data_IF_376530735390
#
_entry.id   IF_376530735390
#
_cell.length_a   1.000
_cell.length_b   1.000
_cell.length_c   1.000
_cell.angle_alpha   90.00
_cell.angle_beta   90.00
_cell.angle_gamma   90.00
#
_symmetry.space_group_name_H-M   'P 1'
#
loop_
_entity.id
_entity.type
_entity.pdbx_description
1 polymer ?
#
# COMPACT_ATOMS: atom_id res chain seq x y z
N UNK A 1 -37.29 -12.49 26.33
CA UNK A 1 -36.50 -13.67 26.49
C UNK A 1 -36.72 -14.89 25.14
N UNK A 2 -35.76 -15.05 24.42
CA UNK A 2 -34.78 -15.07 24.05
C UNK A 2 -34.07 -16.27 23.44
N UNK A 3 -34.07 -16.51 22.60
CA UNK A 3 -33.46 -17.86 21.52
C UNK A 3 -32.75 -17.65 20.47
N UNK A 4 -32.73 -16.37 19.15
CA UNK A 4 -32.89 -16.15 17.95
C UNK A 4 -31.31 -15.69 18.05
N UNK A 5 -30.40 -15.29 18.88
CA UNK A 5 -29.37 -14.75 18.68
C UNK A 5 -28.11 -16.13 18.38
N UNK A 6 -28.81 -17.35 18.77
CA UNK A 6 -26.95 -17.99 17.98
C UNK A 6 -27.25 -18.44 17.17
N UNK A 7 -28.49 -18.72 16.60
CA UNK A 7 -28.49 -19.10 14.63
C UNK A 7 -28.17 -17.91 13.66
N UNK A 8 -27.96 -16.51 14.31
CA UNK A 8 -27.76 -15.53 13.29
C UNK A 8 -26.18 -15.42 13.65
N UNK A 9 -26.02 -16.10 14.68
CA UNK A 9 -24.73 -15.42 15.01
C UNK A 9 -23.87 -16.81 14.22
N UNK A 10 -23.84 -17.51 14.44
CA UNK A 10 -23.48 -19.16 13.49
C UNK A 10 -23.76 -18.70 12.27
N UNK A 11 -25.49 -18.07 11.09
CA UNK A 11 -25.29 -17.85 9.88
C UNK A 11 -24.05 -16.61 9.38
N UNK A 12 -23.81 -15.56 10.49
CA UNK A 12 -22.79 -14.76 9.59
C UNK A 12 -21.38 -14.89 9.80
N UNK A 13 -21.18 -16.03 10.78
CA UNK A 13 -19.94 -16.57 10.44
C UNK A 13 -19.98 -17.52 9.81
N UNK A 14 -20.85 -18.35 9.09
CA UNK A 14 -20.67 -18.89 7.81
C UNK A 14 -20.80 -18.01 6.59
N UNK A 15 -21.17 -17.42 6.74
CA UNK A 15 -21.17 -16.06 5.35
C UNK A 15 -19.97 -15.37 5.38
N UNK A 16 -19.25 -15.01 6.85
CA UNK A 16 -18.04 -14.57 6.43
C UNK A 16 -17.16 -15.50 5.89
N UNK A 17 -16.94 -16.82 6.52
CA UNK A 17 -16.18 -17.67 5.87
C UNK A 17 -16.34 -17.87 4.48
N UNK A 18 -17.54 -17.87 4.15
CA UNK A 18 -18.01 -17.93 2.48
C UNK A 18 -17.11 -17.18 1.53
N UNK A 19 -17.55 -15.78 1.95
CA UNK A 19 -17.23 -14.48 1.65
C UNK A 19 -15.31 -14.45 1.72
N UNK A 20 -15.03 -14.62 3.27
CA UNK A 20 -13.49 -14.59 3.18
C UNK A 20 -12.38 -15.73 2.13
N UNK A 21 -13.18 -17.12 1.60
CA UNK A 21 -12.78 -17.75 0.82
C UNK A 21 -12.80 -17.68 -0.35
N UNK A 22 -14.15 -16.80 -0.87
CA UNK A 22 -14.78 -16.63 -2.49
C UNK A 22 -13.27 -15.11 -2.92
N UNK A 23 -13.12 -14.78 -1.72
CA UNK A 23 -11.67 -13.20 -1.85
C UNK A 23 -10.69 -14.04 -2.15
N UNK A 24 -10.40 -15.21 -1.25
CA UNK A 24 -8.87 -15.85 -1.44
C UNK A 24 -8.64 -16.50 -2.83
N UNK A 25 -9.97 -17.04 -3.14
CA UNK A 25 -9.68 -17.87 -4.34
C UNK A 25 -9.79 -16.77 -5.57
N UNK A 26 -10.60 -15.61 -5.44
CA UNK A 26 -10.06 -14.57 -6.81
C UNK A 26 -8.96 -13.64 -6.02
N UNK A 27 -8.59 -13.43 -4.98
CA UNK A 27 -6.74 -13.10 -4.93
C UNK A 27 -5.60 -14.23 -5.71
N UNK A 28 -5.94 -15.94 -5.24
CA UNK A 28 -5.44 -16.84 -5.51
C UNK A 28 -5.19 -16.43 -7.79
N UNK A 29 -6.78 -16.29 -7.89
CA UNK A 29 -6.67 -16.08 -9.74
C UNK A 29 -6.09 -14.92 -9.88
N UNK A 30 -6.24 -13.89 -9.63
CA UNK A 30 -5.36 -12.45 -9.66
C UNK A 30 -3.72 -12.99 -9.46
N UNK A 31 -3.53 -13.14 -8.72
CA UNK A 31 -2.16 -13.72 -8.38
C UNK A 31 -1.43 -14.46 -9.51
N UNK A 32 -2.06 -15.74 -9.66
CA UNK A 32 -1.47 -16.40 -10.53
C UNK A 32 -1.49 -15.59 -12.28
N UNK A 33 -2.63 -14.68 -12.31
CA UNK A 33 -2.93 -13.86 -13.88
C UNK A 33 -1.59 -12.76 -14.03
N UNK A 34 -1.44 -12.19 -12.68
CA UNK A 34 -0.32 -10.81 -12.49
C UNK A 34 0.97 -11.62 -12.96
N UNK A 35 1.36 -12.75 -11.89
CA UNK A 35 3.07 -13.49 -12.32
C UNK A 35 3.21 -13.78 -13.74
N UNK A 36 1.46 -14.86 -14.25
CA UNK A 36 1.67 -14.84 -16.12
C UNK A 36 2.19 -13.76 -16.41
N UNK A 37 1.33 -12.82 -16.63
CA UNK A 37 1.30 -11.65 -17.20
C UNK A 37 3.21 -10.83 -17.41
N UNK A 38 3.35 -10.52 -15.99
CA UNK A 38 5.23 -10.44 -16.08
C UNK A 38 5.72 -11.37 -15.82
N UNK A 39 5.86 -12.25 -16.52
CA UNK A 39 6.52 -13.45 -17.07
C UNK A 39 6.80 -13.39 -18.45
N UNK A 40 5.45 -13.15 -19.19
CA UNK A 40 5.14 -12.99 -20.46
C UNK A 40 6.10 -11.31 -20.61
N UNK A 41 5.59 -10.60 -19.98
CA UNK A 41 7.00 -9.42 -20.36
C UNK A 41 8.07 -9.45 -19.93
N UNK A 42 8.47 -10.07 -19.12
CA UNK A 42 10.12 -9.81 -18.92
C UNK A 42 10.54 -10.87 -20.15
N UNK A 43 9.74 -12.32 -20.61
CA UNK A 43 10.61 -12.89 -21.79
C UNK A 43 9.91 -11.92 -22.88
N UNK A 44 9.14 -11.10 -23.42
CA UNK A 44 8.97 -10.07 -24.24
C UNK A 44 10.43 -9.40 -23.95
N UNK A 45 10.41 -8.83 -23.28
CA UNK A 45 11.47 -8.02 -23.31
C UNK A 45 12.97 -8.84 -23.37
N UNK A 46 13.54 -9.87 -23.16
CA UNK A 46 14.36 -10.90 -23.16
C UNK A 46 14.97 -10.57 -24.53
N UNK A 47 13.59 -11.50 -25.35
CA UNK A 47 13.70 -11.54 -26.63
C UNK A 47 14.03 -10.53 -27.53
N UNK A 48 13.21 -9.12 -27.14
CA UNK A 48 13.68 -8.03 -27.84
C UNK A 48 15.17 -7.94 -27.66
N UNK A 49 15.87 -8.17 -26.18
CA UNK A 49 16.90 -7.56 -26.38
C UNK A 49 18.07 -8.91 -26.92
N UNK A 50 17.49 -10.25 -27.10
CA UNK A 50 18.60 -11.09 -27.98
C UNK A 50 18.27 -10.56 -29.57
N UNK A 51 16.88 -10.15 -30.04
CA UNK A 51 17.02 -9.62 -31.12
C UNK A 51 18.04 -8.60 -31.97
N UNK A 52 18.14 -7.61 -30.57
CA UNK A 52 18.97 -6.45 -31.06
C UNK A 52 20.35 -6.58 -30.70
N UNK A 53 20.55 -7.69 -30.24
CA UNK A 53 22.05 -8.40 -30.28
C UNK A 53 22.36 -9.26 -31.14
N UNK A 54 21.73 -9.74 -31.95
CA UNK A 54 22.08 -10.73 -33.47
C UNK A 54 23.11 -9.60 -34.42
N UNK A 55 24.32 -9.82 -33.79
CA UNK A 55 25.17 -9.34 -34.85
C UNK A 55 26.32 -8.73 -33.95
N UNK A 56 26.17 -8.97 -32.32
CA UNK A 56 27.33 -8.86 -31.43
C UNK A 56 28.37 -10.22 -32.12
N UNK A 57 29.69 -9.64 -31.80
CA UNK A 57 30.60 -10.61 -32.49
C UNK A 57 32.04 -10.94 -31.04
N UNK A 58 31.52 -10.21 -29.65
CA UNK A 58 32.12 -10.66 -28.58
C UNK A 58 31.74 -12.00 -27.64
N UNK A 59 32.85 -12.27 -27.72
CA UNK A 59 32.16 -13.98 -27.42
C UNK A 59 31.54 -14.31 -25.74
N UNK A 60 32.42 -13.44 -24.82
CA UNK A 60 31.76 -12.75 -23.52
C UNK A 60 30.03 -12.21 -23.60
N UNK A 61 29.57 -11.30 -24.29
CA UNK A 61 28.38 -11.38 -24.53
C UNK A 61 27.88 -12.48 -25.27
N UNK A 62 28.02 -13.06 -25.98
CA UNK A 62 27.36 -14.50 -26.96
C UNK A 62 26.72 -15.13 -25.57
N UNK A 63 27.89 -15.52 -24.39
CA UNK A 63 27.90 -16.29 -23.05
C UNK A 63 26.88 -15.81 -22.69
N UNK A 64 26.47 -14.40 -22.13
CA UNK A 64 25.90 -14.19 -21.75
C UNK A 64 24.23 -14.01 -21.89
N UNK A 65 24.15 -13.93 -23.61
CA UNK A 65 22.91 -13.82 -24.44
C UNK A 65 22.69 -15.35 -24.00
N UNK A 66 23.26 -16.54 -24.26
CA UNK A 66 22.18 -17.95 -24.03
C UNK A 66 21.80 -17.94 -22.72
N UNK A 67 23.02 -17.89 -21.85
CA UNK A 67 22.36 -17.88 -20.27
C UNK A 67 21.17 -17.49 -19.89
N UNK A 68 21.04 -16.06 -20.14
CA UNK A 68 19.95 -15.20 -20.53
C UNK A 68 18.50 -15.97 -21.31
N UNK A 69 18.89 -16.86 -22.42
CA UNK A 69 17.49 -17.46 -23.48
C UNK A 69 17.06 -18.97 -22.33
N UNK A 70 18.18 -19.42 -21.51
CA UNK A 70 18.26 -20.52 -21.01
C UNK A 70 17.04 -20.25 -19.88
N UNK A 71 17.89 -19.39 -19.17
CA UNK A 71 17.02 -18.66 -17.89
C UNK A 71 15.63 -18.49 -18.22
N UNK A 72 15.58 -17.73 -19.27
CA UNK A 72 13.91 -17.35 -19.85
C UNK A 72 13.01 -18.40 -20.57
N UNK A 73 13.24 -19.35 -20.70
CA UNK A 73 13.22 -20.82 -21.85
C UNK A 73 12.32 -20.44 -22.79
N UNK A 74 13.35 -19.74 -23.43
CA UNK A 74 13.50 -18.75 -24.81
C UNK A 74 14.15 -19.84 -25.92
N UNK A 75 14.43 -19.75 -27.12
CA UNK A 75 15.28 -20.62 -28.17
C UNK A 75 15.94 -19.69 -28.22
N UNK A 76 17.51 -20.38 -28.38
CA UNK A 76 18.38 -20.12 -28.45
C UNK A 76 18.85 -19.57 -30.21
N UNK A 77 19.00 -18.58 -30.61
CA UNK A 77 19.15 -18.27 -31.77
C UNK A 77 20.53 -18.91 -32.21
N UNK A 78 20.52 -19.54 -33.60
CA UNK A 78 21.64 -20.45 -34.24
C UNK A 78 22.72 -19.94 -34.38
N UNK A 79 22.96 -18.53 -34.58
CA UNK A 79 24.04 -18.36 -34.49
C UNK A 79 24.85 -18.06 -33.21
N UNK A 80 24.46 -18.46 -32.14
CA UNK A 80 24.61 -18.21 -30.71
C UNK A 80 25.56 -19.88 -30.68
N UNK A 81 25.25 -20.89 -31.05
CA UNK A 81 25.78 -21.88 -30.76
C UNK A 81 27.00 -22.54 -31.18
N UNK A 82 27.67 -23.44 -30.43
CA UNK A 82 29.32 -23.91 -31.03
C UNK A 82 28.96 -24.87 -32.07
N UNK A 83 29.74 -24.63 -32.93
CA UNK A 83 29.46 -25.39 -34.39
C UNK A 83 30.46 -26.91 -33.66
N UNK A 84 29.75 -27.77 -33.82
CA UNK A 84 30.58 -29.09 -33.63
C UNK A 84 31.08 -29.27 -35.14
N UNK A 85 31.97 -29.39 -34.90
CA UNK A 85 33.37 -29.87 -36.73
C UNK A 85 33.56 -30.77 -35.86
N UNK A 86 33.77 -32.24 -36.94
CA UNK A 86 34.03 -33.69 -37.17
C UNK A 86 35.69 -33.61 -37.08
N UNK A 87 36.29 -34.84 -36.96
CA UNK A 87 37.61 -35.07 -36.45
C UNK A 87 38.21 -35.14 -37.68
N UNK A 88 39.15 -34.90 -38.02
CA UNK A 88 40.43 -35.02 -38.78
C UNK A 88 42.12 -35.33 -37.96
N UNK A 89 42.79 -36.58 -38.32
CA UNK A 89 43.59 -36.86 -37.88
C UNK A 89 45.17 -36.94 -38.74
N UNK A 90 45.74 -37.06 -37.87
CA UNK A 90 47.54 -36.97 -38.38
C UNK A 90 48.16 -36.08 -38.10
N UNK A 91 49.72 -35.51 -37.42
CA UNK A 91 50.37 -37.17 -36.76
C UNK A 91 51.25 -35.74 -36.12
N UNK A 92 51.84 -36.77 -34.96
CA UNK A 92 53.28 -36.66 -34.59
C UNK A 92 54.27 -35.80 -33.65
N UNK A 93 54.41 -36.16 -32.55
CA UNK A 93 55.58 -36.06 -31.50
C UNK A 93 56.24 -34.93 -30.68
N UNK A 94 55.64 -35.01 -29.56
CA UNK A 94 56.97 -34.69 -28.25
C UNK A 94 56.79 -33.45 -27.88
N UNK A 95 56.57 -33.21 -26.37
CA UNK A 95 57.37 -32.51 -25.46
C UNK A 95 56.47 -32.32 -24.56
N UNK A 96 56.62 -32.54 -23.17
CA UNK A 96 56.52 -32.67 -21.64
C UNK A 96 55.48 -31.49 -21.01
N UNK A 97 54.63 -31.89 -20.28
CA UNK A 97 54.57 -31.54 -18.79
C UNK A 97 53.85 -31.22 -18.45
N UNK A 98 52.71 -31.61 -17.21
CA UNK A 98 51.66 -31.53 -16.73
C UNK A 98 50.26 -32.23 -16.63
N UNK A 99 50.21 -33.11 -15.50
CA UNK A 99 49.06 -33.63 -15.42
C UNK A 99 47.90 -33.13 -14.88
N UNK A 100 46.76 -32.95 -15.42
CA UNK A 100 45.34 -32.52 -15.47
C UNK A 100 44.95 -32.58 -14.20
N UNK A 101 44.38 -31.46 -13.30
CA UNK A 101 43.65 -31.38 -12.58
C UNK A 101 42.56 -30.43 -12.93
N UNK A 102 41.24 -30.81 -13.43
CA UNK A 102 39.94 -30.28 -13.61
C UNK A 102 39.66 -28.70 -12.76
N UNK A 103 40.01 -28.01 -13.41
CA UNK A 103 38.83 -26.88 -12.37
C UNK A 103 37.29 -26.85 -12.92
N UNK A 104 36.53 -27.23 -12.11
CA UNK A 104 35.57 -27.16 -11.98
C UNK A 104 34.87 -25.73 -12.11
N UNK A 105 33.82 -25.72 -13.24
CA UNK A 105 33.26 -24.11 -13.26
C UNK A 105 32.37 -23.37 -12.31
N UNK A 106 32.23 -24.10 -11.40
CA UNK A 106 31.56 -23.75 -10.65
C UNK A 106 31.69 -22.87 -9.13
N UNK A 107 33.08 -22.08 -9.50
CA UNK A 107 33.44 -21.11 -8.20
C UNK A 107 33.61 -19.42 -9.21
N UNK A 108 33.00 -19.42 -10.39
CA UNK A 108 32.85 -17.98 -11.00
C UNK A 108 31.50 -17.35 -10.54
N UNK A 109 30.31 -18.05 -10.06
CA UNK A 109 29.38 -17.50 -9.10
C UNK A 109 29.13 -16.89 -7.98
N UNK A 110 30.35 -16.92 -7.40
CA UNK A 110 30.62 -16.95 -5.51
C UNK A 110 30.30 -15.15 -5.19
N UNK A 111 30.19 -14.30 -6.12
CA UNK A 111 29.67 -12.90 -5.62
C UNK A 111 28.53 -12.54 -6.12
N UNK A 112 27.47 -12.76 -6.50
CA UNK A 112 26.11 -11.71 -6.78
C UNK A 112 25.67 -12.77 -5.53
N UNK A 113 25.56 -12.04 -4.58
CA UNK A 113 24.51 -11.91 -3.64
C UNK A 113 23.35 -11.70 -3.72
N UNK A 114 22.40 -12.76 -4.51
CA UNK A 114 21.14 -12.98 -4.15
C UNK A 114 20.82 -12.61 -2.82
N UNK A 115 19.52 -12.04 -2.90
CA UNK A 115 19.01 -11.90 -1.08
C UNK A 115 18.75 -13.41 -1.01
N UNK A 116 19.22 -14.27 -0.09
CA UNK A 116 18.58 -15.17 0.28
C UNK A 116 17.49 -15.82 0.30
N UNK A 117 16.91 -16.87 -0.13
CA UNK A 117 15.91 -17.76 0.05
C UNK A 117 15.44 -17.66 1.09
N UNK A 118 14.19 -16.76 1.47
CA UNK A 118 13.34 -16.77 2.76
C UNK A 118 13.15 -18.18 3.47
N UNK A 119 14.19 -18.38 4.23
CA UNK A 119 14.42 -19.04 4.84
C UNK A 119 13.77 -19.10 6.22
N UNK A 120 12.68 -18.49 6.38
CA UNK A 120 11.80 -18.43 6.90
C UNK A 120 10.14 -18.32 6.51
N UNK A 121 9.45 -19.32 6.18
CA UNK A 121 8.65 -19.19 5.49
C UNK A 121 7.53 -18.33 6.94
N UNK A 122 8.00 -16.99 6.73
CA UNK A 122 7.22 -16.07 8.28
C UNK A 122 5.35 -16.43 7.83
N UNK A 123 4.96 -17.00 8.47
CA UNK A 123 3.78 -17.39 9.00
C UNK A 123 3.54 -15.99 9.82
N UNK A 124 3.53 -15.06 8.78
CA UNK A 124 2.63 -14.10 9.41
C UNK A 124 1.23 -14.23 9.29
N UNK A 125 0.92 -15.23 10.19
CA UNK A 125 -0.51 -15.84 10.96
C UNK A 125 -1.12 -14.65 11.71
N UNK A 126 -1.36 -13.33 11.42
CA UNK A 126 -2.40 -12.85 11.85
C UNK A 126 -3.59 -13.70 12.96
N UNK A 127 -3.99 -13.13 14.27
CA UNK A 127 -4.60 -13.25 14.94
C UNK A 127 -6.06 -12.92 14.43
N UNK A 128 -6.34 -12.88 13.02
CA UNK A 128 -7.37 -12.81 12.22
C UNK A 128 -7.06 -13.75 11.51
N UNK A 129 -8.37 -14.81 11.53
CA UNK A 129 -8.14 -15.90 10.33
C UNK A 129 -8.02 -15.57 8.70
N UNK A 130 -7.05 -14.66 8.54
CA UNK A 130 -7.32 -14.53 6.87
C UNK A 130 -5.56 -14.77 6.71
N UNK A 131 -5.72 -16.30 5.60
CA UNK A 131 -4.09 -16.48 5.54
C UNK A 131 -4.03 -15.71 3.96
N UNK A 132 -2.22 -14.99 3.52
CA UNK A 132 -2.76 -14.31 2.77
C UNK A 132 -1.47 -14.80 2.05
N UNK A 133 -1.86 -14.29 0.70
CA UNK A 133 -0.56 -15.05 -0.15
C UNK A 133 1.08 -14.10 -0.45
N UNK A 134 1.90 -14.75 0.11
CA UNK A 134 3.56 -14.40 0.25
C UNK A 134 3.86 -13.71 -0.91
N UNK A 135 3.29 -14.11 -2.31
CA UNK A 135 4.41 -13.12 -3.53
C UNK A 135 2.95 -12.19 -4.41
N UNK A 136 1.80 -12.06 -3.43
CA UNK A 136 1.10 -10.69 -3.71
C UNK A 136 1.40 -9.35 -3.38
N UNK A 137 2.19 -9.40 -2.73
CA UNK A 137 1.98 -7.81 -1.76
C UNK A 137 4.42 -7.97 -1.71
N UNK A 138 5.00 -8.26 -2.95
CA UNK A 138 6.08 -7.66 -3.16
C UNK A 138 6.40 -6.40 -2.71
N UNK A 139 4.75 -5.50 -3.44
CA UNK A 139 5.03 -4.06 -3.66
C UNK A 139 3.55 -3.34 -3.88
N UNK A 140 2.86 -2.85 -3.29
CA UNK A 140 1.50 -2.27 -3.88
C UNK A 140 1.81 -0.96 -4.26
N UNK A 141 2.06 -0.77 -5.44
CA UNK A 141 2.12 0.72 -6.63
C UNK A 141 0.66 1.26 -6.79
N UNK A 142 -0.45 0.56 -6.57
CA UNK A 142 -1.57 1.56 -7.01
C UNK A 142 -1.67 2.07 -5.48
N UNK A 143 -2.71 3.67 -5.50
CA UNK A 143 -2.88 3.90 -4.38
C UNK A 143 -4.30 3.23 -3.70
N UNK A 144 -4.02 2.98 -2.15
CA UNK A 144 -5.71 2.53 -1.50
C UNK A 144 -6.74 3.69 -2.16
N UNK A 145 -7.76 3.05 -2.32
CA UNK A 145 -9.41 4.07 -2.75
C UNK A 145 -9.24 5.38 -1.77
N UNK A 146 -9.25 5.20 -0.29
CA UNK A 146 -9.38 6.10 0.35
C UNK A 146 -8.55 7.08 0.72
N UNK A 147 -7.41 7.18 -0.21
CA UNK A 147 -6.29 8.61 -0.56
C UNK A 147 -6.45 8.86 -1.68
N UNK A 148 -7.17 8.26 -2.18
CA UNK A 148 -7.20 9.07 -3.89
C UNK A 148 -7.75 10.53 -4.08
N UNK A 149 -8.55 10.83 -3.40
CA UNK A 149 -9.06 12.89 -3.38
C UNK A 149 -7.86 13.79 -2.73
N UNK A 150 -6.89 12.93 -1.97
CA UNK A 150 -5.88 13.86 -1.39
C UNK A 150 -4.68 13.69 -2.21
N UNK A 151 -4.31 13.25 -2.96
CA UNK A 151 -2.84 12.66 -4.01
C UNK A 151 -2.95 14.22 -5.10
N UNK A 152 -2.11 14.21 -5.56
CA UNK A 152 -1.73 15.14 -7.03
C UNK A 152 -2.58 16.52 -5.86
N UNK A 153 -2.86 17.40 -7.18
CA UNK A 153 -3.30 18.69 -7.25
C UNK A 153 -4.25 18.65 -5.58
N UNK A 154 -4.97 17.47 -5.01
CA UNK A 154 -5.71 17.36 -4.03
C UNK A 154 -4.99 17.15 -2.68
N UNK A 155 -3.85 16.80 -2.92
CA UNK A 155 -3.46 17.10 -1.69
C UNK A 155 -2.36 18.41 -0.72
N UNK A 156 -2.47 19.60 -2.09
CA UNK A 156 -2.53 20.86 -1.51
C UNK A 156 -3.81 21.77 -1.58
N UNK A 157 -4.65 21.34 -1.43
CA UNK A 157 -5.94 21.77 -0.87
C UNK A 157 -6.37 21.56 0.34
N UNK A 158 -6.89 22.36 1.55
CA UNK A 158 -7.15 22.59 2.62
C UNK A 158 -7.59 21.36 3.28
N UNK A 159 -8.70 20.22 2.56
CA UNK A 159 -8.76 19.15 2.92
C UNK A 159 -7.49 18.09 2.52
N UNK A 160 -6.69 18.03 1.73
CA UNK A 160 -5.38 17.26 1.40
C UNK A 160 -4.66 17.55 2.55
N UNK A 161 -4.26 18.81 2.97
CA UNK A 161 -3.39 19.30 4.31
C UNK A 161 -3.63 18.94 5.42
N UNK A 162 -4.96 18.56 5.81
CA UNK A 162 -5.71 18.35 6.80
C UNK A 162 -5.72 16.61 7.01
N UNK A 163 -6.00 16.03 5.97
CA UNK A 163 -6.02 14.92 5.64
C UNK A 163 -4.51 14.55 6.34
N UNK A 164 -3.47 14.83 5.50
CA UNK A 164 -2.03 14.17 5.42
C UNK A 164 -1.49 14.85 6.77
N UNK A 165 -2.00 15.57 7.41
CA UNK A 165 -1.20 16.38 8.67
C UNK A 165 -1.76 15.46 9.69
N UNK A 166 -3.04 15.36 9.74
CA UNK A 166 -3.82 13.85 10.53
C UNK A 166 -2.88 12.25 10.38
N UNK A 167 -2.68 11.56 9.10
CA UNK A 167 -2.47 10.69 9.62
C UNK A 167 -0.74 10.56 9.55
N UNK A 168 -0.02 11.87 9.41
CA UNK A 168 1.29 11.88 9.59
C UNK A 168 1.37 12.20 10.86
N UNK A 169 0.35 12.56 12.06
CA UNK A 169 0.29 12.92 13.71
C UNK A 169 0.15 11.51 13.97
N UNK A 170 -0.17 10.27 14.03
CA UNK A 170 -0.50 8.87 14.18
C UNK A 170 1.32 8.46 14.46
N UNK A 171 2.22 9.11 13.85
CA UNK A 171 3.46 8.53 13.60
C UNK A 171 4.22 9.46 14.18
N UNK A 172 4.15 10.87 14.83
CA UNK A 172 4.70 11.49 15.16
C UNK A 172 4.89 11.17 16.85
N UNK A 173 5.83 11.52 17.49
CA UNK A 173 6.07 11.12 19.11
C UNK A 173 4.82 12.83 19.90
N UNK A 174 4.03 12.91 19.55
CA UNK A 174 2.98 13.87 19.68
C UNK A 174 2.49 13.35 21.23
N UNK A 175 3.82 14.22 22.64
CA UNK A 175 3.83 14.06 24.02
C UNK A 175 2.02 14.39 24.47
N UNK A 176 1.09 15.08 23.82
CA UNK A 176 -0.44 15.11 24.50
C UNK A 176 -1.10 13.94 24.18
N UNK A 177 -0.55 12.94 22.80
CA UNK A 177 -1.82 12.04 22.52
C UNK A 177 -0.91 10.86 23.07
N UNK A 178 -2.09 9.89 23.91
CA UNK A 178 -1.66 8.82 23.73
C UNK A 178 -2.06 7.81 21.93
N UNK A 179 -1.74 7.65 20.68
CA UNK A 179 -2.18 6.88 19.84
C UNK A 179 -2.64 5.87 20.24
N UNK A 180 -2.34 4.83 20.59
CA UNK A 180 -3.58 3.40 21.14
C UNK A 180 -4.66 3.93 21.47
N UNK A 181 -4.73 5.22 22.50
CA UNK A 181 -6.13 5.19 23.04
C UNK A 181 -6.78 6.44 22.25
N UNK A 182 -6.46 7.05 21.35
CA UNK A 182 -7.46 7.48 20.47
C UNK A 182 -8.04 6.81 19.44
N UNK A 183 -6.76 5.96 18.67
CA UNK A 183 -7.47 5.32 17.70
C UNK A 183 -8.41 3.58 18.59
N UNK A 184 -8.01 3.30 19.23
CA UNK A 184 -8.86 2.66 20.31
C UNK A 184 -10.67 3.48 20.29
N UNK A 185 -10.53 4.77 20.80
CA UNK A 185 -11.61 5.15 20.95
C UNK A 185 -11.93 5.84 19.87
N UNK A 186 -11.63 6.52 18.35
CA UNK A 186 -11.90 6.08 17.02
C UNK A 186 -13.13 4.83 16.61
N UNK A 187 -12.35 3.26 17.44
CA UNK A 187 -12.79 2.63 16.78
C UNK A 187 -14.35 1.95 17.21
N UNK A 188 -14.74 2.89 18.39
CA UNK A 188 -15.56 1.85 19.01
C UNK A 188 -17.10 3.21 19.20
N UNK A 189 -17.25 3.67 18.09
CA UNK A 189 -18.67 4.07 17.18
C UNK A 189 -19.24 2.99 16.40
N UNK A 190 -18.79 2.02 16.11
CA UNK A 190 -19.61 0.56 15.38
C UNK A 190 -19.28 -0.52 15.95
N UNK A 191 -20.34 -0.94 15.88
CA UNK A 191 -19.85 -2.96 15.76
C UNK A 191 -19.08 -3.36 14.82
N UNK A 192 -19.53 -2.59 13.46
CA UNK A 192 -18.52 -2.92 11.95
C UNK A 192 -17.08 -3.36 12.41
N UNK A 193 -16.66 -2.14 13.46
CA UNK A 193 -15.50 -1.90 13.78
C UNK A 193 -14.86 -2.73 15.37
N UNK A 194 -15.49 -3.89 15.95
CA UNK A 194 -15.31 -4.07 16.76
C UNK A 194 -13.97 -5.01 16.88
N UNK A 195 -13.75 -6.08 15.56
CA UNK A 195 -12.90 -6.91 15.59
C UNK A 195 -11.42 -6.51 15.17
N UNK A 196 -11.84 -4.54 14.46
CA UNK A 196 -10.01 -3.95 14.30
C UNK A 196 -9.39 -3.73 16.02
N UNK A 197 -8.21 -4.20 15.65
CA UNK A 197 -7.26 -4.31 16.36
C UNK A 197 -6.15 -2.90 15.97
N UNK A 198 -6.32 -1.74 17.35
CA UNK A 198 -5.50 -0.17 16.96
C UNK A 198 -4.18 -0.92 16.18
N UNK A 199 -3.53 -1.41 16.29
CA UNK A 199 -2.34 -1.95 15.49
C UNK A 199 -2.52 -1.68 14.26
N UNK A 200 -3.30 -2.47 13.83
CA UNK A 200 -4.08 -2.25 11.78
C UNK A 200 -4.24 -1.05 11.76
N UNK A 201 -4.73 -0.13 12.52
CA UNK A 201 -5.04 1.03 12.00
C UNK A 201 -3.60 2.15 12.09
N UNK A 202 -2.92 1.79 12.91
CA UNK A 202 -1.44 2.06 13.13
C UNK A 202 -0.71 1.95 12.10
N UNK A 203 -1.00 0.60 11.21
CA UNK A 203 -0.49 -0.03 9.66
C UNK A 203 -0.91 0.48 8.64
N UNK A 204 -2.30 0.94 8.65
CA UNK A 204 -3.48 2.01 7.72
C UNK A 204 -2.46 3.23 7.70
N UNK A 205 -2.68 3.86 8.74
CA UNK A 205 -1.68 5.52 8.18
C UNK A 205 -0.02 5.29 8.23
N UNK A 206 0.59 4.01 8.48
CA UNK A 206 2.29 3.85 8.43
C UNK A 206 2.04 4.15 5.90
N UNK A 207 0.89 3.02 6.06
CA UNK A 207 0.93 2.43 4.37
C UNK A 207 0.42 3.66 3.73
N UNK A 208 -0.25 4.36 3.94
CA UNK A 208 -0.89 5.74 3.87
C UNK A 208 0.35 6.70 3.18
N UNK A 209 1.02 7.03 4.60
CA UNK A 209 2.09 8.23 4.39
C UNK A 209 3.38 7.62 3.50
N UNK A 210 3.59 6.14 3.59
CA UNK A 210 5.07 5.50 2.83
C UNK A 210 4.39 5.63 1.40
N UNK A 211 2.88 5.58 1.08
CA UNK A 211 2.65 5.82 -0.49
C UNK A 211 2.60 7.18 -0.54
N UNK A 212 1.88 8.10 0.05
CA UNK A 212 2.51 9.45 -0.10
C UNK A 212 4.01 9.75 -0.31
N UNK A 213 4.31 9.47 0.60
CA UNK A 213 6.19 9.52 0.07
C UNK A 213 6.94 8.69 -1.04
N UNK A 214 6.40 7.09 -1.17
CA UNK A 214 7.35 6.69 -2.03
C UNK A 214 6.55 6.30 -3.88
N UNK A 215 5.51 7.15 -3.89
CA UNK A 215 4.48 6.14 -4.61
C UNK A 215 3.87 4.83 -4.26
N UNK A 216 4.26 4.06 -3.45
CA UNK A 216 4.54 2.58 -3.02
C UNK A 216 4.05 2.35 -1.84
N UNK A 217 3.68 0.98 -1.31
CA UNK A 217 3.56 0.40 -0.22
C UNK A 217 3.84 -1.08 -0.02
N UNK A 218 5.72 -0.89 0.94
CA UNK A 218 6.29 -1.98 0.95
C UNK A 218 5.60 -3.23 1.75
N UNK A 219 5.83 -4.28 1.41
CA UNK A 219 5.34 -5.94 1.68
C UNK A 219 4.74 -5.76 3.03
N UNK A 220 5.34 -4.52 4.19
CA UNK A 220 5.41 -5.22 5.47
C UNK A 220 4.14 -4.04 5.90
N UNK A 221 3.61 -3.36 4.49
CA UNK A 221 2.33 -2.56 5.58
C UNK A 221 0.78 -2.88 4.22
N UNK A 222 1.42 -3.80 3.65
CA UNK A 222 0.43 -3.88 2.02
C UNK A 222 -0.77 -4.52 2.62
N UNK A 223 -0.75 -5.79 3.46
CA UNK A 223 -1.75 -5.65 3.92
C UNK A 223 -2.96 -4.76 4.43
N UNK A 224 -2.90 -3.61 4.79
CA UNK A 224 -3.43 -2.34 4.68
C UNK A 224 -3.80 -1.47 3.28
N UNK A 225 -3.13 -1.85 3.00
CA UNK A 225 -3.55 -1.74 1.62
C UNK A 225 -4.39 -2.52 0.49
N UNK A 226 -5.00 -3.03 1.06
CA UNK A 226 -6.28 -3.83 0.36
C UNK A 226 -7.69 -3.03 -0.36
N UNK A 227 -7.31 -3.64 -1.81
CA UNK A 227 -8.47 -2.18 -2.43
C UNK A 227 -9.67 -2.44 -2.08
N UNK A 228 -10.47 -3.14 -1.50
CA UNK A 228 -12.23 -3.22 -1.11
C UNK A 228 -12.04 -3.41 0.36
N UNK A 229 -10.83 -3.30 1.41
CA UNK A 229 -11.63 -3.45 2.96
C UNK A 229 -11.91 -2.35 3.54
N UNK A 230 -11.82 -1.21 3.13
CA UNK A 230 -11.96 0.32 3.60
C UNK A 230 -13.50 0.84 2.91
N UNK A 231 -13.85 0.18 1.97
CA UNK A 231 -15.31 0.32 1.27
C UNK A 231 -16.03 -0.74 1.74
N UNK A 232 -15.58 -1.34 1.89
CA UNK A 232 -16.24 -2.80 2.65
C UNK A 232 -16.80 -2.35 4.31
N UNK A 233 -15.64 -1.88 5.06
CA UNK A 233 -15.76 -1.29 6.40
C UNK A 233 -16.86 -0.66 6.19
N UNK A 234 -16.81 1.22 5.33
CA UNK A 234 -17.71 2.21 5.32
C UNK A 234 -18.99 1.79 4.90
N UNK A 235 -19.19 1.02 3.86
CA UNK A 235 -20.45 0.19 4.07
C UNK A 235 -21.66 -0.35 4.97
N UNK A 236 -20.55 -1.36 5.54
CA UNK A 236 -20.36 -1.57 6.80
C UNK A 236 -21.45 -0.78 7.81
N UNK A 237 -20.51 0.08 8.32
CA UNK A 237 -20.62 1.38 9.13
C UNK A 237 -22.23 1.81 8.82
N UNK A 238 -22.25 2.71 7.79
CA UNK A 238 -23.44 3.34 7.42
C UNK A 238 -25.04 2.80 7.26
N UNK A 239 -24.73 1.58 7.15
CA UNK A 239 -25.84 0.51 7.11
C UNK A 239 -26.48 0.82 8.58
N UNK A 240 -25.14 0.25 9.45
CA UNK A 240 -25.37 0.01 10.94
C UNK A 240 -25.75 1.63 11.56
N UNK A 241 -25.53 2.60 10.78
CA UNK A 241 -26.08 3.88 11.36
C UNK A 241 -27.40 3.88 11.00
N UNK A 242 -27.52 3.69 10.20
CA UNK A 242 -28.95 3.90 9.65
C UNK A 242 -29.75 3.10 10.31
N UNK A 243 -29.24 1.77 10.54
CA UNK A 243 -30.51 0.78 11.11
C UNK A 243 -30.39 1.17 12.46
N UNK A 244 -29.55 1.93 13.61
CA UNK A 244 -29.83 2.28 14.89
C UNK A 244 -30.39 4.11 14.52
N UNK A 245 -31.16 4.87 13.50
CA UNK A 245 -31.81 5.49 13.40
C UNK A 245 -30.37 6.92 13.45
N UNK A 246 -29.76 6.64 12.77
CA UNK A 246 -28.22 7.86 13.08
C UNK A 246 -28.23 8.05 11.50
N UNK A 247 -27.83 8.85 11.60
CA UNK A 247 -27.32 9.48 10.47
C UNK A 247 -25.91 9.85 9.87
N UNK A 248 -25.40 8.86 9.46
CA UNK A 248 -24.20 8.79 9.20
C UNK A 248 -23.82 10.11 8.42
N UNK A 249 -24.19 10.88 7.57
CA UNK A 249 -24.13 12.30 6.69
C UNK A 249 -23.31 13.41 7.93
N UNK A 250 -24.24 13.30 8.83
CA UNK A 250 -23.01 14.00 10.46
C UNK A 250 -21.24 13.70 10.47
N UNK A 251 -21.34 12.74 10.12
CA UNK A 251 -19.72 12.67 10.10
C UNK A 251 -18.89 13.21 8.60
N UNK A 252 -18.25 13.70 8.77
CA UNK A 252 -17.81 14.71 7.64
C UNK A 252 -15.90 14.32 7.73
N UNK A 253 -15.87 13.53 6.42
CA UNK A 253 -14.20 13.45 6.08
C UNK A 253 -13.39 14.90 5.93
N UNK A 254 -12.42 14.89 5.45
CA UNK A 254 -11.44 16.12 5.31
C UNK A 254 -12.24 16.75 4.18
N UNK A 255 -12.50 16.24 2.58
CA UNK A 255 -12.93 16.79 1.86
C UNK A 255 -14.42 17.40 2.69
N UNK A 256 -15.21 16.90 3.62
CA UNK A 256 -17.13 17.10 3.76
C UNK A 256 -16.44 18.45 4.63
N UNK A 257 -15.24 18.48 5.62
CA UNK A 257 -14.38 19.71 6.55
C UNK A 257 -14.98 20.98 5.31
N UNK A 258 -13.59 20.64 4.51
CA UNK A 258 -13.74 21.73 3.73
C UNK A 258 -14.67 22.56 2.65
N UNK A 259 -15.77 21.37 2.35
CA UNK A 259 -16.99 21.80 1.82
C UNK A 259 -18.17 22.55 2.65
N UNK A 260 -18.05 22.34 3.82
CA UNK A 260 -18.69 23.04 4.94
C UNK A 260 -17.97 24.48 4.80
N UNK A 261 -16.76 24.32 5.22
CA UNK A 261 -16.11 25.75 5.28
C UNK A 261 -16.60 26.76 4.64
N UNK A 262 -16.39 26.16 3.02
CA UNK A 262 -16.67 27.13 1.97
C UNK A 262 -17.96 27.39 2.21
N UNK A 263 -19.04 26.92 2.72
CA UNK A 263 -20.57 27.80 3.08
C UNK A 263 -20.15 28.57 4.16
N UNK A 264 -19.55 28.70 5.42
CA UNK A 264 -19.58 30.19 5.56
C UNK A 264 -17.84 31.07 5.91
N UNK A 265 -17.37 30.86 5.34
CA UNK A 265 -16.17 31.62 4.59
C UNK A 265 -15.81 32.02 3.47
N UNK A 266 -15.55 33.32 3.50
CA UNK A 266 -15.11 33.69 2.03
C UNK A 266 -13.98 32.85 1.48
N UNK A 267 -13.45 32.45 0.06
CA UNK A 267 -12.47 31.93 -0.73
C UNK A 267 -11.10 32.74 -0.29
N UNK A 268 -11.62 34.17 -0.09
CA UNK A 268 -9.77 34.31 0.58
C UNK A 268 -9.66 34.13 2.20
N UNK A 269 -10.45 34.20 2.96
CA UNK A 269 -10.23 33.10 3.96
C UNK A 269 -10.15 31.73 4.18
N UNK A 270 -10.17 30.80 3.47
CA UNK A 270 -10.07 29.57 2.71
C UNK A 270 -8.65 29.57 2.96
N UNK A 271 -8.29 30.44 1.55
CA UNK A 271 -6.87 30.38 0.99
C UNK A 271 -6.03 30.90 2.13
N UNK A 272 -6.21 31.78 3.24
CA UNK A 272 -5.83 32.15 4.07
C UNK A 272 -5.05 30.71 5.29
N UNK A 273 -6.39 30.13 5.31
CA UNK A 273 -6.29 28.91 6.33
C UNK A 273 -5.41 27.94 5.52
N UNK A 274 -5.79 27.82 4.18
CA UNK A 274 -4.68 26.80 3.11
C UNK A 274 -3.53 26.96 3.56
N UNK A 275 -2.70 28.71 3.39
CA UNK A 275 -1.63 29.02 3.30
C UNK A 275 -1.06 28.56 5.03
N UNK A 276 -2.21 28.72 6.11
CA UNK A 276 -1.43 28.55 7.47
C UNK A 276 -1.35 27.37 7.70
N UNK A 277 -2.16 26.07 7.07
CA UNK A 277 -1.62 24.66 7.14
C UNK A 277 -0.32 24.34 6.72
N UNK A 278 -0.29 25.20 5.40
CA UNK A 278 1.24 24.94 5.28
C UNK A 278 2.30 25.58 6.12
N UNK A 279 2.22 26.38 7.37
CA UNK A 279 3.60 26.79 7.24
C UNK A 279 3.55 28.18 7.24
N UNK A 280 2.53 29.07 5.88
CA UNK A 280 2.36 30.20 5.40
C UNK A 280 2.32 31.33 5.55
N UNK A 281 2.32 32.37 5.85
CA UNK A 281 1.60 33.71 6.61
C UNK A 281 1.92 33.93 8.01
N UNK A 282 0.12 34.01 8.31
CA UNK A 282 0.14 34.75 9.53
C UNK A 282 0.39 33.34 11.39
N UNK A 283 1.46 33.93 11.60
CA UNK A 283 1.59 32.89 12.51
C UNK A 283 0.82 32.83 13.82
N UNK A 284 -0.47 33.77 14.41
CA UNK A 284 -1.96 33.10 15.34
C UNK A 284 -2.58 32.89 14.56
N UNK A 285 -2.87 32.65 13.03
CA UNK A 285 -3.78 31.52 12.38
C UNK A 285 -2.81 30.08 12.03
N UNK A 286 -1.50 29.98 11.84
CA UNK A 286 -0.79 29.01 12.30
C UNK A 286 -0.80 28.34 13.54
N UNK A 287 -0.69 29.08 14.57
CA UNK A 287 -0.84 27.98 16.36
C UNK A 287 -2.23 27.30 15.91
N UNK A 288 -3.11 28.54 15.76
CA UNK A 288 -4.79 28.15 15.95
C UNK A 288 -5.30 26.96 15.30
N UNK A 289 -4.48 26.96 13.75
CA UNK A 289 -4.42 25.47 13.00
C UNK A 289 -3.57 24.38 13.65
N UNK A 290 -2.51 24.41 14.27
CA UNK A 290 -1.58 23.57 14.51
C UNK A 290 -3.04 22.82 15.89
N UNK A 291 -3.71 23.74 17.01
CA UNK A 291 -4.49 23.28 17.61
C UNK A 291 -5.55 22.42 17.32
N UNK A 292 -5.80 22.78 15.88
CA UNK A 292 -7.13 22.22 15.58
C UNK A 292 -7.12 20.89 14.79
N UNK A 293 -5.90 20.77 14.72
CA UNK A 293 -5.14 19.82 13.82
C UNK A 293 -5.07 18.82 14.92
N UNK A 294 -4.35 18.90 15.94
CA UNK A 294 -4.85 18.35 17.38
C UNK A 294 -5.63 17.87 17.75
N UNK A 295 -6.74 18.58 17.89
CA UNK A 295 -7.85 17.97 18.42
C UNK A 295 -8.58 17.32 17.24
N UNK A 296 -8.62 17.50 16.25
CA UNK A 296 -9.03 16.69 14.80
C UNK A 296 -8.85 15.45 15.10
N UNK A 297 -7.08 15.41 15.22
CA UNK A 297 -6.85 13.91 15.76
C UNK A 297 -7.15 13.09 17.31
N UNK A 298 -7.66 13.86 17.69
CA UNK A 298 -8.06 13.17 19.54
C UNK A 298 -9.69 12.95 19.28
N UNK A 299 -10.26 13.65 18.03
CA UNK A 299 -11.80 13.35 18.27
C UNK A 299 -12.19 12.54 17.19
N UNK A 300 -11.54 11.87 15.84
CA UNK A 300 -12.10 11.18 14.43
C UNK A 300 -12.22 10.03 15.37
N UNK A 301 -13.17 9.74 14.23
CA UNK A 301 -13.69 8.20 14.27
C UNK A 301 -12.96 7.47 12.74
N UNK A 302 -13.17 6.16 12.88
CA UNK A 302 -12.57 5.59 11.91
C UNK A 302 -14.11 4.75 10.87
N UNK A 303 -14.27 5.64 9.73
CA UNK A 303 -15.64 4.90 8.75
C UNK A 303 -14.69 3.82 7.47
N UNK A 304 -13.68 3.46 7.94
CA UNK A 304 -12.83 2.44 7.18
C UNK A 304 -12.31 2.95 5.64
N UNK A 305 -12.95 4.49 5.15
CA UNK A 305 -12.84 4.96 4.21
C UNK A 305 -11.69 6.19 4.62
N UNK A 306 -11.28 6.19 5.92
CA UNK A 306 -10.59 7.05 6.50
C UNK A 306 -10.86 8.04 7.50
N UNK A 307 -10.46 8.98 8.71
CA UNK A 307 -11.18 9.50 9.97
C UNK A 307 -12.39 10.32 9.32
N UNK A 308 -13.19 10.45 10.54
CA UNK A 308 -14.49 11.30 9.96
C UNK A 308 -14.22 12.06 11.23
N UNK A 309 -15.05 13.18 11.47
CA UNK A 309 -15.75 13.64 12.60
C UNK A 309 -17.15 13.93 12.42
N UNK A 310 -17.74 14.17 13.71
CA UNK A 310 -18.81 14.51 13.87
C UNK A 310 -19.15 16.27 13.43
N UNK A 311 -19.81 16.80 12.92
CA UNK A 311 -20.29 18.37 12.60
C UNK A 311 -20.35 19.06 13.51
N UNK A 312 -21.03 18.93 14.54
CA UNK A 312 -20.79 19.67 16.04
C UNK A 312 -19.16 20.13 16.67
N UNK A 313 -18.36 18.88 16.57
CA UNK A 313 -16.98 18.76 16.60
C UNK A 313 -16.38 19.86 15.61
N UNK A 314 -16.32 20.11 14.13
CA UNK A 314 -16.07 20.71 13.37
C UNK A 314 -16.25 22.13 13.25
N UNK A 315 -17.49 22.19 13.60
CA UNK A 315 -17.87 23.72 14.03
C UNK A 315 -17.53 24.59 15.50
N UNK A 316 -17.82 23.49 16.11
CA UNK A 316 -16.79 24.05 17.14
C UNK A 316 -15.23 24.11 17.34
N UNK A 317 -14.38 23.16 16.40
CA UNK A 317 -12.82 23.77 15.98
C UNK A 317 -12.90 24.91 14.96
N UNK A 318 -13.71 25.04 14.01
CA UNK A 318 -13.75 26.37 13.75
C UNK A 318 -14.62 27.61 13.79
N UNK A 319 -14.95 27.69 14.74
CA UNK A 319 -15.90 29.04 15.37
C UNK A 319 -14.54 29.52 15.32
N UNK A 320 -13.47 30.21 15.90
CA UNK A 320 -13.19 31.34 16.02
C UNK A 320 -12.41 31.49 14.43
N UNK A 321 -12.35 31.09 13.81
CA UNK A 321 -12.52 31.34 12.03
C UNK A 321 -13.22 32.09 11.38
N UNK A 322 -14.36 31.48 11.88
CA UNK A 322 -15.68 32.28 11.12
C UNK A 322 -15.89 33.27 12.02
N UNK A 323 -15.85 33.42 13.53
CA UNK A 323 -15.80 34.94 13.80
C UNK A 323 -15.13 36.07 13.49
N UNK A 324 -13.51 35.87 13.15
CA UNK A 324 -12.71 36.32 13.10
C UNK A 324 -13.04 37.05 11.51
N UNK A 325 -13.88 36.64 10.81
CA UNK A 325 -14.01 36.89 9.70
C UNK A 325 -15.35 38.03 9.42
N UNK A 326 -16.35 37.53 10.33
CA UNK A 326 -17.17 37.97 10.73
C UNK A 326 -16.67 39.94 11.32
N UNK A 327 -15.67 39.80 12.27
CA UNK A 327 -15.26 40.97 12.67
C UNK A 327 -14.43 41.57 11.49
N UNK A 328 -13.69 41.45 10.67
CA UNK A 328 -12.69 41.66 10.13
C UNK A 328 -13.99 42.86 8.68
#
# INVERSE_FOLDING_TARGET
MGTAEPQDELTRRRERGRRSQAAFRKRQAQSTHALANQNARLKQSIQRLLDAARGDERPEMLGIFRDLALAAELEVPARISPDEGQPSNVGSMSGETATSDASDPRILFSDVHLPSTPSQATQYRLECSMWLDPLHYLRVSLPPQDILPYLGAGAETFAGLLFWSVMEHYQTLCTQHNSKTVIQKGLKHSKATQDIKPSFIETMAKARVEYKQTGSISQAHAVAAEKDLGLVLCSLIETEYRSTGKDPDQWLSCNGIEKRLRKTLSDEALETLRKAALGEGNAVLHYLLEDVKCRLYDSCVCFGDGPRWNIDVVDQLFTPFIRREMEG
#
